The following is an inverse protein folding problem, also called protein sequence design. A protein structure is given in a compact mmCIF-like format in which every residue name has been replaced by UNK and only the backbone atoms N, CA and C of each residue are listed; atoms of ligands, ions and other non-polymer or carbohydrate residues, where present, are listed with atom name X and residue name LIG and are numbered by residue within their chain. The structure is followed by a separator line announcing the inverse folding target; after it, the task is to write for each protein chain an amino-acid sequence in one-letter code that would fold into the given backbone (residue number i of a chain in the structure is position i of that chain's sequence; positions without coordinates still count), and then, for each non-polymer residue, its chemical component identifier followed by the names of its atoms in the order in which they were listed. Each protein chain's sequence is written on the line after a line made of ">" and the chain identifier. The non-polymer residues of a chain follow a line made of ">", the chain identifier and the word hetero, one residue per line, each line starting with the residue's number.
data_IF_045074606667
#
_entry.id   IF_045074606667
#
_cell.length_a   1.000
_cell.length_b   1.000
_cell.length_c   1.000
_cell.angle_alpha   90.00
_cell.angle_beta   90.00
_cell.angle_gamma   90.00
#
_symmetry.space_group_name_H-M   'P 1'
#
loop_
_entity.id
_entity.type
_entity.pdbx_description
1 polymer ?
#
# COMPACT_ATOMS: atom_id res chain seq x y z
N UNK A 1 -21.10 -63.80 68.81
CA UNK A 1 -20.02 -64.51 68.52
C UNK A 1 -19.41 -64.29 67.02
N UNK A 2 -18.66 -63.24 66.48
CA UNK A 2 -18.03 -63.44 64.69
C UNK A 2 -17.39 -64.67 64.42
N UNK A 3 -17.86 -65.45 63.39
CA UNK A 3 -17.51 -66.74 63.27
C UNK A 3 -15.93 -66.18 63.12
N UNK A 4 -15.08 -67.14 63.93
CA UNK A 4 -13.90 -67.40 63.49
C UNK A 4 -12.84 -67.81 62.18
N UNK A 5 -13.91 -68.61 61.53
CA UNK A 5 -13.71 -68.99 60.33
C UNK A 5 -13.76 -68.06 59.55
N UNK A 6 -14.82 -66.90 59.46
CA UNK A 6 -15.12 -65.92 58.53
C UNK A 6 -13.80 -64.93 58.54
N UNK A 7 -13.58 -64.10 59.71
CA UNK A 7 -11.93 -63.68 59.89
C UNK A 7 -11.09 -64.30 59.09
N UNK A 8 -10.41 -65.58 59.39
CA UNK A 8 -9.52 -66.68 58.95
C UNK A 8 -9.95 -66.32 56.91
N UNK A 9 -10.84 -66.80 56.85
CA UNK A 9 -10.94 -66.72 55.06
C UNK A 9 -10.77 -65.17 54.43
N UNK A 10 -11.32 -64.22 55.47
CA UNK A 10 -10.91 -62.87 55.29
C UNK A 10 -9.85 -62.13 55.06
N UNK A 11 -9.15 -63.09 56.27
CA UNK A 11 -7.26 -62.58 55.94
C UNK A 11 -6.41 -63.29 54.95
N UNK A 12 -6.73 -64.45 54.24
CA UNK A 12 -6.33 -65.18 53.33
C UNK A 12 -6.72 -63.96 52.16
N UNK A 13 -8.42 -63.68 52.01
CA UNK A 13 -8.15 -62.47 51.07
C UNK A 13 -7.41 -61.60 50.67
N UNK A 14 -6.93 -60.69 52.02
CA UNK A 14 -6.77 -59.67 52.29
C UNK A 14 -5.33 -59.95 51.23
N UNK A 15 -4.72 -61.19 52.18
CA UNK A 15 -3.25 -61.31 52.59
C UNK A 15 -3.24 -61.44 50.33
N UNK A 16 -4.17 -62.48 49.85
CA UNK A 16 -3.63 -62.89 48.20
C UNK A 16 -4.08 -61.13 47.48
N UNK A 17 -4.38 -60.22 48.57
CA UNK A 17 -5.04 -59.09 47.31
C UNK A 17 -3.59 -58.18 47.60
N UNK A 18 -3.25 -57.89 48.72
CA UNK A 18 -1.47 -57.46 49.12
C UNK A 18 -0.30 -58.00 48.07
N UNK A 19 -0.53 -59.19 48.36
CA UNK A 19 0.36 -59.84 47.82
C UNK A 19 0.72 -59.60 45.98
N UNK A 20 -0.42 -59.78 45.09
CA UNK A 20 -1.16 -59.29 44.01
C UNK A 20 -0.79 -57.97 44.00
N UNK A 21 -0.15 -57.09 44.62
CA UNK A 21 -0.33 -56.03 44.46
C UNK A 21 1.18 -55.07 44.99
N UNK A 22 1.90 -56.21 45.09
CA UNK A 22 3.46 -56.24 45.97
C UNK A 22 3.49 -55.51 46.58
N UNK A 23 2.06 -55.40 47.81
CA UNK A 23 2.61 -54.97 49.10
C UNK A 23 2.98 -55.97 49.87
N UNK A 24 3.31 -57.03 50.28
CA UNK A 24 3.83 -57.91 51.03
C UNK A 24 5.57 -58.36 50.80
N UNK A 25 6.51 -57.92 51.39
CA UNK A 25 7.87 -57.96 50.81
C UNK A 25 8.52 -58.94 51.11
N UNK A 26 7.88 -59.99 51.94
CA UNK A 26 8.84 -61.06 51.88
C UNK A 26 7.75 -62.27 52.04
N UNK A 27 6.78 -61.94 51.02
CA UNK A 27 5.86 -63.05 50.61
C UNK A 27 4.72 -63.83 52.00
N UNK A 28 5.37 -63.30 53.58
CA UNK A 28 4.63 -63.54 54.53
C UNK A 28 3.73 -63.00 54.62
N UNK A 29 2.34 -64.10 54.88
CA UNK A 29 1.12 -63.51 55.33
C UNK A 29 0.82 -62.94 56.64
N UNK A 30 0.04 -61.68 56.94
CA UNK A 30 -0.06 -60.87 57.88
C UNK A 30 -1.32 -62.07 58.38
N UNK A 31 -1.14 -62.53 59.93
CA UNK A 31 -2.95 -62.88 60.43
C UNK A 31 -3.61 -61.53 60.48
N UNK A 32 -4.25 -61.46 60.45
CA UNK A 32 -5.80 -60.38 60.93
C UNK A 32 -6.63 -61.45 61.24
N UNK A 33 -6.52 -62.33 61.77
CA UNK A 33 -7.77 -63.10 62.70
C UNK A 33 -7.16 -62.67 64.00
N UNK A 34 -5.89 -63.43 64.19
CA UNK A 34 -5.38 -63.46 65.40
C UNK A 34 -3.83 -62.96 65.58
N UNK A 35 -3.58 -61.34 65.66
CA UNK A 35 -2.48 -60.58 65.39
C UNK A 35 -1.21 -61.31 66.67
N UNK A 36 -1.88 -62.17 67.18
CA UNK A 36 -0.90 -62.65 68.32
C UNK A 36 -1.41 -62.94 69.93
N UNK A 37 -1.12 -64.21 70.58
CA UNK A 37 -1.47 -64.01 71.67
C UNK A 37 -0.41 -63.61 72.75
N UNK A 38 0.73 -63.60 72.54
CA UNK A 38 2.02 -62.65 73.35
C UNK A 38 2.30 -61.34 73.04
N UNK A 39 2.86 -60.63 73.86
CA UNK A 39 3.54 -59.46 73.89
C UNK A 39 4.60 -58.66 73.13
N UNK A 40 4.83 -60.00 72.71
CA UNK A 40 6.00 -59.37 71.76
C UNK A 40 5.83 -59.79 70.27
N UNK A 41 4.27 -60.83 69.94
CA UNK A 41 3.77 -60.35 68.55
C UNK A 41 2.87 -59.93 67.97
N UNK A 42 2.43 -59.47 68.84
CA UNK A 42 1.54 -58.47 68.67
C UNK A 42 2.04 -57.33 67.99
N UNK A 43 2.82 -56.92 68.46
CA UNK A 43 3.73 -55.29 67.71
C UNK A 43 4.13 -55.34 67.08
N UNK A 44 5.02 -56.80 66.67
CA UNK A 44 5.44 -56.92 64.87
C UNK A 44 4.57 -57.31 64.43
N UNK A 45 3.38 -57.93 64.16
CA UNK A 45 2.28 -57.55 63.36
C UNK A 45 1.64 -56.72 63.09
N UNK A 46 1.38 -56.01 63.91
CA UNK A 46 0.79 -54.42 63.71
C UNK A 46 2.05 -53.38 63.21
N UNK A 47 3.18 -53.89 63.12
CA UNK A 47 4.10 -52.72 62.83
C UNK A 47 3.93 -53.40 61.15
N UNK A 48 3.81 -54.57 60.61
CA UNK A 48 3.31 -55.16 59.25
C UNK A 48 2.18 -54.44 58.55
N UNK A 49 1.02 -54.79 59.59
CA UNK A 49 -0.43 -53.74 59.19
C UNK A 49 0.47 -52.33 58.99
N UNK A 50 0.83 -51.59 59.81
CA UNK A 50 1.00 -49.69 59.16
C UNK A 50 2.03 -49.51 59.00
N UNK A 51 3.07 -50.87 58.26
CA UNK A 51 3.77 -50.61 57.16
C UNK A 51 2.96 -50.61 55.46
N UNK A 52 2.28 -52.16 55.69
CA UNK A 52 1.10 -52.05 54.11
C UNK A 52 0.56 -50.99 54.42
N UNK A 53 -0.08 -50.21 55.36
CA UNK A 53 -1.40 -49.55 55.15
C UNK A 53 -0.65 -47.80 54.83
N UNK A 54 0.43 -48.18 54.85
CA UNK A 54 1.65 -46.54 54.81
C UNK A 54 2.15 -46.53 52.98
N UNK A 55 2.57 -47.95 52.84
CA UNK A 55 2.54 -48.24 51.70
C UNK A 55 1.42 -47.68 50.80
N UNK A 56 0.33 -48.20 51.07
CA UNK A 56 -0.98 -48.22 50.02
C UNK A 56 -1.26 -46.51 50.45
N UNK A 57 -1.59 -46.11 51.26
CA UNK A 57 -1.36 -44.15 50.72
C UNK A 57 -0.51 -43.73 50.26
N UNK A 58 0.56 -44.25 51.26
CA UNK A 58 1.71 -43.01 50.25
C UNK A 58 1.72 -43.95 48.49
N UNK A 59 1.14 -44.73 47.71
CA UNK A 59 0.88 -44.93 46.65
C UNK A 59 -0.36 -44.39 45.89
N UNK A 60 -1.47 -44.57 46.87
CA UNK A 60 -2.34 -43.88 46.41
C UNK A 60 -2.32 -42.14 46.21
N UNK A 61 -1.25 -41.58 47.14
CA UNK A 61 -0.98 -39.89 47.29
C UNK A 61 -0.39 -39.68 45.57
N UNK A 62 0.50 -40.03 45.67
CA UNK A 62 1.45 -40.62 44.18
C UNK A 62 -0.01 -40.97 42.85
N UNK A 63 -0.68 -41.99 42.92
CA UNK A 63 -1.56 -41.75 42.21
C UNK A 63 -2.40 -40.89 41.85
N UNK A 64 -2.63 -40.11 42.77
CA UNK A 64 -4.03 -39.13 42.61
C UNK A 64 -2.90 -37.92 42.42
N UNK A 65 -1.48 -37.28 42.78
CA UNK A 65 -0.56 -36.48 42.01
C UNK A 65 -0.95 -36.66 40.41
N UNK A 66 -0.26 -38.28 40.36
CA UNK A 66 -0.05 -38.37 38.45
C UNK A 66 -1.14 -37.73 37.52
N UNK A 67 -2.61 -38.32 38.51
CA UNK A 67 -3.61 -38.63 37.66
C UNK A 67 -4.21 -36.77 37.23
N UNK A 68 -3.46 -36.09 38.74
CA UNK A 68 -3.66 -34.62 38.40
C UNK A 68 -3.02 -33.72 37.58
N UNK A 69 -1.41 -34.18 37.53
CA UNK A 69 -0.65 -33.56 36.80
C UNK A 69 -0.74 -33.95 34.96
N UNK A 70 -1.57 -35.63 34.77
CA UNK A 70 -2.07 -35.67 33.22
C UNK A 70 -3.00 -35.15 33.18
N UNK A 71 -3.80 -34.90 33.96
CA UNK A 71 -4.83 -34.11 33.61
C UNK A 71 -5.14 -32.27 33.67
N UNK A 72 -3.85 -32.04 33.82
CA UNK A 72 -3.58 -30.91 33.88
C UNK A 72 -2.72 -30.37 32.37
N UNK A 73 -1.68 -31.47 32.47
CA UNK A 73 -1.00 -31.76 30.82
C UNK A 73 -2.19 -32.09 29.76
N UNK A 74 -3.30 -32.76 29.99
CA UNK A 74 -4.08 -32.83 29.07
C UNK A 74 -5.09 -31.16 28.94
N UNK A 75 -5.28 -30.72 29.62
CA UNK A 75 -5.86 -29.38 29.51
C UNK A 75 -4.75 -28.06 28.60
N UNK A 76 -3.58 -28.71 28.90
CA UNK A 76 -2.65 -27.34 28.52
C UNK A 76 -3.04 -27.78 27.03
N UNK A 77 -2.36 -29.34 26.55
CA UNK A 77 -2.35 -29.56 25.18
C UNK A 77 -3.52 -29.43 24.74
N UNK A 78 -4.02 -29.79 24.88
CA UNK A 78 -6.00 -29.35 24.51
C UNK A 78 -5.98 -27.46 24.16
N UNK A 79 -5.65 -26.69 25.09
CA UNK A 79 -5.67 -25.27 24.80
C UNK A 79 -4.57 -24.74 24.14
N UNK A 80 -3.43 -25.62 23.84
CA UNK A 80 -2.54 -25.41 22.54
C UNK A 80 -2.59 -26.04 21.72
N UNK A 81 -3.66 -26.99 21.44
CA UNK A 81 -4.26 -27.03 19.83
C UNK A 81 -4.96 -26.26 19.37
N UNK A 82 -5.98 -25.90 20.60
CA UNK A 82 -6.65 -24.86 19.49
C UNK A 82 -6.34 -23.79 19.46
N UNK A 83 -5.02 -23.17 20.19
CA UNK A 83 -4.66 -22.15 19.64
C UNK A 83 -3.82 -21.96 18.55
N UNK A 84 -3.09 -23.16 18.70
CA UNK A 84 -2.24 -23.52 17.27
C UNK A 84 -3.19 -23.46 16.13
N UNK A 85 -4.50 -24.30 16.20
CA UNK A 85 -5.66 -24.36 14.87
C UNK A 85 -5.92 -22.69 14.68
N UNK A 86 -6.31 -21.91 15.62
CA UNK A 86 -6.27 -20.21 15.30
C UNK A 86 -5.19 -19.66 14.48
N UNK A 87 -4.16 -19.91 15.09
CA UNK A 87 -2.96 -19.49 14.18
C UNK A 87 -2.74 -19.72 12.81
N UNK A 88 -2.93 -20.99 12.39
CA UNK A 88 -2.96 -21.54 11.15
C UNK A 88 -4.42 -21.05 10.21
N UNK A 89 -5.41 -21.07 11.07
CA UNK A 89 -6.51 -20.56 10.17
C UNK A 89 -6.08 -18.85 10.08
N UNK A 90 -5.69 -17.75 10.84
CA UNK A 90 -5.51 -16.45 10.44
C UNK A 90 -4.25 -16.53 10.12
N UNK A 91 -3.09 -18.03 9.51
CA UNK A 91 -1.87 -17.11 8.72
C UNK A 91 -3.01 -17.83 6.87
N UNK A 92 -3.69 -18.50 7.17
CA UNK A 92 -4.26 -19.03 6.27
C UNK A 92 -5.16 -17.83 5.52
N UNK A 93 -6.19 -17.24 6.38
CA UNK A 93 -6.47 -16.11 5.74
C UNK A 93 -5.92 -14.72 5.06
N UNK A 94 -4.48 -14.58 5.76
CA UNK A 94 -3.70 -13.85 5.39
C UNK A 94 -2.37 -14.11 4.20
N UNK A 95 -2.60 -15.73 3.98
CA UNK A 95 -2.16 -15.99 2.65
C UNK A 95 -2.88 -15.88 1.72
N UNK A 96 -4.10 -16.24 1.92
CA UNK A 96 -4.80 -15.86 0.85
C UNK A 96 -5.10 -14.24 0.52
N UNK A 97 -5.68 -13.87 1.32
CA UNK A 97 -5.40 -11.81 1.26
C UNK A 97 -3.87 -11.76 0.39
N UNK A 98 -3.11 -12.03 0.95
CA UNK A 98 -1.71 -11.84 0.36
C UNK A 98 -2.17 -12.20 -1.24
N UNK A 99 -2.58 -13.63 -1.75
CA UNK A 99 -2.09 -14.26 -2.89
C UNK A 99 -3.51 -13.19 -4.33
N UNK A 100 -4.55 -12.70 -3.33
CA UNK A 100 -4.96 -11.94 -3.99
C UNK A 100 -4.70 -10.68 -4.48
N UNK A 101 -3.71 -10.12 -3.30
CA UNK A 101 -3.40 -8.69 -3.68
C UNK A 101 -1.94 -8.96 -4.60
N UNK A 102 -1.60 -9.59 -4.64
CA UNK A 102 -0.53 -10.47 -6.10
C UNK A 102 -1.34 -10.44 -7.39
N UNK A 103 -2.02 -11.14 -6.95
CA UNK A 103 -2.93 -11.27 -8.47
C UNK A 103 -3.70 -10.03 -8.88
N UNK A 104 -3.90 -9.28 -8.49
CA UNK A 104 -4.26 -7.86 -8.73
C UNK A 104 -2.88 -6.86 -8.97
N UNK A 105 -1.67 -6.72 -8.85
CA UNK A 105 -0.54 -6.35 -8.90
C UNK A 105 -0.52 -7.19 -10.08
N UNK A 106 -0.12 -8.53 -10.63
CA UNK A 106 0.50 -8.94 -11.69
C UNK A 106 -0.56 -8.56 -12.84
N UNK A 107 -2.00 -8.45 -12.57
CA UNK A 107 -3.03 -7.67 -13.31
C UNK A 107 -2.60 -6.35 -13.77
N UNK A 108 -2.63 -5.41 -12.66
CA UNK A 108 -1.92 -4.23 -12.92
C UNK A 108 -0.70 -4.00 -13.86
N UNK A 109 0.05 -5.03 -13.40
CA UNK A 109 1.54 -4.92 -14.65
C UNK A 109 1.08 -5.45 -15.95
N UNK A 110 0.45 -6.14 -15.79
CA UNK A 110 0.42 -6.85 -17.42
C UNK A 110 -0.52 -6.18 -18.52
N UNK A 111 -1.21 -4.78 -17.61
CA UNK A 111 -2.20 -3.77 -18.46
C UNK A 111 -0.99 -2.50 -18.83
N UNK A 112 -0.38 -2.14 -17.97
CA UNK A 112 0.71 -1.34 -17.83
C UNK A 112 1.63 -1.91 -18.95
N UNK A 113 2.37 -3.19 -18.76
CA UNK A 113 2.84 -3.41 -19.72
C UNK A 113 2.27 -3.59 -21.46
N UNK A 114 1.49 -3.66 -21.64
CA UNK A 114 0.44 -3.48 -22.66
C UNK A 114 0.08 -1.98 -23.23
N UNK A 115 -0.10 -1.43 -22.03
CA UNK A 115 0.00 0.10 -22.46
C UNK A 115 1.20 0.77 -22.75
N UNK A 116 2.44 0.62 -22.28
CA UNK A 116 3.50 0.28 -22.72
C UNK A 116 3.92 0.31 -24.23
N UNK A 117 3.59 -1.01 -24.87
CA UNK A 117 4.18 -1.40 -25.84
C UNK A 117 3.76 -0.52 -26.99
N UNK A 118 2.11 -0.29 -26.59
CA UNK A 118 1.04 0.63 -27.28
C UNK A 118 1.47 2.04 -27.85
N UNK A 119 1.86 2.71 -26.60
CA UNK A 119 2.44 3.62 -26.90
C UNK A 119 4.33 3.78 -27.03
N UNK A 120 4.88 2.86 -27.39
CA UNK A 120 6.11 2.72 -27.94
C UNK A 120 5.91 2.54 -29.48
N UNK A 121 4.37 2.01 -29.88
CA UNK A 121 4.31 1.56 -31.44
C UNK A 121 3.85 3.22 -31.60
N UNK A 122 2.73 3.74 -30.66
CA UNK A 122 2.37 5.06 -31.26
C UNK A 122 3.91 6.07 -31.97
N UNK A 123 4.76 6.19 -30.88
CA UNK A 123 5.93 7.12 -30.66
C UNK A 123 6.58 6.20 -32.13
N UNK A 124 6.89 5.10 -32.34
CA UNK A 124 7.33 4.62 -33.93
C UNK A 124 6.60 4.69 -35.27
N UNK A 125 5.39 5.42 -34.56
CA UNK A 125 4.54 5.55 -36.21
C UNK A 125 4.41 6.95 -36.14
N UNK A 126 4.93 8.18 -35.18
CA UNK A 126 5.02 9.38 -35.45
C UNK A 126 6.20 9.57 -35.47
N UNK A 127 7.54 8.65 -35.59
CA UNK A 127 8.74 9.09 -36.05
C UNK A 127 8.93 9.09 -37.37
N UNK A 128 8.36 7.73 -37.90
CA UNK A 128 7.77 7.89 -39.00
C UNK A 128 7.05 8.59 -39.97
N UNK A 129 5.89 9.37 -39.66
CA UNK A 129 5.11 9.98 -39.96
C UNK A 129 5.75 11.66 -39.92
N UNK A 130 6.87 12.13 -39.35
CA UNK A 130 7.94 13.04 -38.64
C UNK A 130 8.84 13.13 -39.89
N UNK A 131 9.75 11.69 -40.23
CA UNK A 131 10.50 11.34 -41.17
C UNK A 131 9.60 11.65 -42.21
N UNK A 132 8.82 11.13 -43.19
CA UNK A 132 7.79 11.58 -44.29
C UNK A 132 7.32 12.83 -44.76
N UNK A 133 6.93 13.57 -43.66
CA UNK A 133 6.68 14.98 -43.72
C UNK A 133 8.10 15.98 -43.95
N UNK A 134 9.32 15.68 -42.74
CA UNK A 134 10.56 16.26 -43.86
C UNK A 134 11.16 16.06 -45.19
N UNK A 135 10.71 14.92 -45.44
CA UNK A 135 11.22 14.29 -47.12
C UNK A 135 10.10 15.46 -47.58
N UNK A 136 9.16 15.35 -47.60
CA UNK A 136 8.29 15.87 -48.09
C UNK A 136 8.31 17.55 -48.25
N UNK A 137 8.37 18.24 -47.24
CA UNK A 137 9.09 19.67 -47.36
C UNK A 137 10.14 19.65 -47.77
N UNK A 138 11.70 18.94 -47.83
CA UNK A 138 12.35 19.03 -48.38
C UNK A 138 12.44 19.19 -49.77
N UNK A 139 11.33 18.46 -50.49
CA UNK A 139 10.94 17.86 -51.52
C UNK A 139 10.43 19.13 -52.57
N UNK A 140 9.35 19.81 -51.39
CA UNK A 140 8.50 21.30 -52.06
C UNK A 140 9.52 22.25 -51.86
N UNK A 141 10.52 22.54 -50.72
CA UNK A 141 11.60 23.31 -51.09
C UNK A 141 12.41 23.35 -52.19
N UNK A 142 13.17 22.23 -53.09
CA UNK A 142 13.60 22.56 -53.84
C UNK A 142 12.45 22.22 -54.91
N UNK A 143 11.13 21.96 -55.23
CA UNK A 143 11.09 22.26 -56.38
C UNK A 143 10.21 23.77 -56.34
N UNK A 144 9.94 24.81 -55.35
CA UNK A 144 9.99 25.95 -55.14
C UNK A 144 10.74 26.58 -55.57
N UNK A 145 12.17 26.35 -55.54
CA UNK A 145 13.92 26.83 -55.74
C UNK A 145 13.61 26.30 -57.28
N UNK A 146 13.13 25.40 -57.93
CA UNK A 146 13.48 25.10 -59.51
C UNK A 146 11.97 26.05 -60.50
N UNK A 147 11.07 26.45 -59.86
CA UNK A 147 10.11 26.87 -60.41
C UNK A 147 10.60 28.55 -60.30
N UNK A 148 11.24 28.62 -58.91
CA UNK A 148 11.63 30.15 -59.06
C UNK A 148 13.47 30.71 -60.40
N UNK A 149 14.12 29.66 -60.42
CA UNK A 149 15.05 29.37 -61.45
C UNK A 149 14.10 29.32 -62.82
N UNK A 150 13.40 28.93 -63.00
CA UNK A 150 12.63 29.17 -64.65
C UNK A 150 12.15 30.13 -64.65
N UNK A 151 11.03 31.05 -63.45
CA UNK A 151 10.57 32.13 -63.74
C UNK A 151 11.63 32.88 -64.28
N UNK A 152 12.94 33.34 -63.45
CA UNK A 152 14.04 33.60 -63.58
C UNK A 152 14.21 33.82 -64.73
N UNK A 153 14.55 32.96 -65.50
CA UNK A 153 14.91 32.21 -67.06
C UNK A 153 13.92 32.66 -67.46
N UNK A 154 12.69 33.17 -67.46
CA UNK A 154 11.46 33.51 -68.83
C UNK A 154 11.83 35.11 -68.58
N UNK A 155 11.55 35.10 -67.31
CA UNK A 155 11.43 36.89 -67.54
C UNK A 155 13.15 37.47 -67.87
N UNK A 156 14.45 36.75 -67.67
CA UNK A 156 15.35 37.30 -68.59
C UNK A 156 15.57 37.27 -70.14
N UNK A 157 14.38 36.13 -70.48
CA UNK A 157 14.02 35.97 -71.58
C UNK A 157 13.45 37.13 -72.41
N UNK A 158 12.48 37.08 -71.75
CA UNK A 158 11.65 38.44 -72.16
C UNK A 158 12.32 39.92 -71.72
N UNK A 159 13.08 39.90 -70.62
CA UNK A 159 13.86 41.31 -70.75
C UNK A 159 14.12 41.41 -72.33
N UNK A 160 14.54 40.33 -72.30
CA UNK A 160 16.52 40.48 -74.25
C UNK A 160 14.98 40.34 -75.15
N UNK A 161 13.81 40.04 -74.96
CA UNK A 161 13.09 40.28 -76.21
C UNK A 161 12.55 41.65 -75.98
N UNK A 162 12.13 42.27 -75.29
CA UNK A 162 11.88 43.67 -75.17
C UNK A 162 13.21 44.64 -75.30
N UNK A 163 14.29 44.12 -74.88
CA UNK A 163 15.41 44.90 -75.26
C UNK A 163 15.73 45.13 -76.47
N UNK A 164 15.60 44.13 -77.04
CA UNK A 164 15.93 43.88 -78.92
C UNK A 164 15.09 44.80 -79.58
N UNK A 165 13.73 44.50 -79.07
CA UNK A 165 12.13 45.48 -79.43
C UNK A 165 12.63 47.00 -79.87
N UNK A 166 13.49 47.24 -78.45
CA UNK A 166 13.94 49.03 -78.07
C UNK A 166 14.75 49.02 -78.69
N UNK A 167 15.63 48.28 -79.34
CA UNK A 167 17.10 48.42 -80.10
C UNK A 167 16.61 48.92 -81.64
N UNK A 168 15.66 48.08 -81.99
CA UNK A 168 15.01 48.61 -83.32
C UNK A 168 14.64 49.74 -83.35
N UNK A 169 15.29 51.11 -83.20
CA UNK A 169 15.22 52.67 -83.76
C UNK A 169 16.34 52.25 -85.42
N UNK A 170 15.91 52.13 -86.36
CA UNK A 170 16.40 51.82 -87.46
C UNK A 170 15.55 50.74 -88.16
N UNK A 171 14.50 51.15 -88.86
CA UNK A 171 13.76 50.62 -90.11
C UNK A 171 13.00 49.12 -90.34
N UNK A 172 11.90 49.23 -90.42
CA UNK A 172 10.98 48.46 -91.11
C UNK A 172 9.59 47.57 -90.37
N UNK A 173 8.70 47.82 -90.31
CA UNK A 173 7.02 47.34 -90.44
C UNK A 173 6.99 46.38 -89.03
N UNK A 174 6.59 46.83 -87.98
CA UNK A 174 5.23 46.73 -87.18
C UNK A 174 5.43 45.09 -87.09
N UNK A 175 5.25 44.37 -85.94
CA UNK A 175 4.53 43.57 -85.21
C UNK A 175 3.93 43.51 -84.06
N UNK A 176 3.20 44.43 -83.31
CA UNK A 176 2.64 43.61 -82.26
C UNK A 176 3.23 44.15 -80.75
N UNK A 177 3.02 45.62 -80.50
CA UNK A 177 3.37 46.66 -79.61
C UNK A 177 1.30 46.94 -79.02
N UNK A 178 0.76 45.55 -78.76
CA UNK A 178 -0.33 46.13 -77.81
C UNK A 178 -0.13 46.62 -76.81
N UNK A 179 -0.59 48.20 -76.50
CA UNK A 179 -0.48 49.30 -75.60
C UNK A 179 -2.19 48.70 -75.64
N UNK A 180 -2.68 48.10 -74.63
CA UNK A 180 -4.15 47.92 -74.11
C UNK A 180 -4.39 49.56 -73.11
N UNK A 181 -5.52 50.27 -73.84
CA UNK A 181 -5.93 51.34 -73.54
C UNK A 181 -7.19 51.10 -73.34
N UNK A 182 -7.15 50.29 -72.25
CA UNK A 182 -8.69 50.12 -71.37
C UNK A 182 -9.19 51.75 -71.00
N UNK A 183 -10.34 51.43 -71.76
CA UNK A 183 -11.43 52.86 -71.84
C UNK A 183 -12.69 51.69 -71.96
N UNK A 184 -13.58 52.26 -70.53
CA UNK A 184 -14.05 51.61 -70.65
C UNK A 184 -15.86 52.39 -71.05
N UNK A 185 -16.15 51.08 -72.44
CA UNK A 185 -17.55 51.49 -72.90
C UNK A 185 -18.19 50.13 -72.58
N UNK A 186 -19.10 50.39 -72.55
CA UNK A 186 -20.61 48.90 -72.12
C UNK A 186 -21.51 49.33 -73.34
N UNK A 187 -21.32 47.85 -73.99
CA UNK A 187 -22.37 47.66 -75.38
C UNK A 187 -22.20 46.89 -76.17
N UNK A 188 -22.74 45.95 -75.99
CA UNK A 188 -23.68 44.59 -76.43
C UNK A 188 -23.30 44.63 -77.68
N UNK A 189 -22.78 43.55 -78.97
CA UNK A 189 -23.81 42.46 -79.16
C UNK A 189 -22.85 41.35 -80.12
N UNK A 190 -23.03 40.33 -79.67
CA UNK A 190 -22.83 38.97 -80.78
C UNK A 190 -21.23 38.66 -81.01
N UNK A 191 -20.49 37.77 -80.61
CA UNK A 191 -20.24 36.62 -80.90
C UNK A 191 -18.47 36.21 -81.24
N UNK A 192 -18.20 35.49 -80.60
CA UNK A 192 -16.70 34.47 -80.63
C UNK A 192 -15.38 34.63 -80.09
N UNK A 193 -15.27 34.14 -78.88
CA UNK A 193 -14.15 33.81 -78.22
C UNK A 193 -12.79 35.25 -78.02
N UNK A 194 -12.65 34.88 -76.94
CA UNK A 194 -11.28 34.63 -76.15
C UNK A 194 -11.10 35.52 -74.74
N UNK A 195 -11.31 35.21 -73.89
CA UNK A 195 -11.01 34.77 -72.08
C UNK A 195 -10.62 36.00 -72.13
N UNK A 196 -11.06 37.30 -71.78
CA UNK A 196 -11.02 38.51 -71.08
C UNK A 196 -11.90 38.44 -69.89
N UNK A 197 -11.17 38.34 -69.00
CA UNK A 197 -12.02 38.16 -67.13
C UNK A 197 -13.09 39.36 -66.93
N UNK A 198 -14.26 38.91 -67.51
CA UNK A 198 -15.61 39.49 -67.37
C UNK A 198 -15.66 39.75 -65.89
N UNK A 199 -15.69 40.40 -64.96
CA UNK A 199 -16.07 40.66 -63.62
C UNK A 199 -17.21 40.87 -63.25
N UNK A 200 -18.28 40.50 -64.68
CA UNK A 200 -19.92 41.08 -64.51
C UNK A 200 -20.35 39.28 -64.38
N UNK A 201 -20.29 38.53 -63.21
CA UNK A 201 -21.17 37.57 -63.25
C UNK A 201 -22.20 37.62 -62.69
N UNK A 202 -23.45 38.12 -62.73
CA UNK A 202 -24.53 38.31 -62.11
C UNK A 202 -24.99 37.33 -60.82
N UNK A 203 -24.08 36.77 -60.32
CA UNK A 203 -23.75 35.89 -58.97
C UNK A 203 -22.41 36.74 -58.37
N UNK A 204 -21.50 37.72 -58.83
CA UNK A 204 -20.53 38.05 -57.85
C UNK A 204 -20.78 39.97 -57.57
N UNK A 205 -20.77 39.69 -56.09
CA UNK A 205 -21.36 40.72 -55.47
C UNK A 205 -20.16 40.80 -54.35
N UNK A 206 -19.79 42.02 -54.15
CA UNK A 206 -18.68 42.24 -53.36
C UNK A 206 -19.30 42.30 -51.71
N UNK A 207 -20.52 42.58 -51.31
CA UNK A 207 -21.34 41.76 -50.32
C UNK A 207 -21.18 40.25 -50.07
N UNK A 208 -21.36 39.13 -51.17
CA UNK A 208 -20.81 37.85 -50.90
C UNK A 208 -19.38 37.83 -50.33
N UNK A 209 -18.20 38.55 -50.83
CA UNK A 209 -17.20 38.89 -50.69
C UNK A 209 -17.23 39.20 -48.93
N UNK A 210 -17.42 40.60 -48.73
CA UNK A 210 -17.91 40.43 -46.98
C UNK A 210 -18.29 39.67 -46.26
N UNK A 211 -19.61 39.30 -46.94
CA UNK A 211 -20.07 38.38 -45.85
C UNK A 211 -19.19 37.11 -45.89
N UNK A 212 -18.88 36.59 -46.66
CA UNK A 212 -17.63 35.35 -46.56
C UNK A 212 -16.97 35.62 -45.72
N UNK A 213 -15.95 36.67 -46.47
CA UNK A 213 -14.97 37.20 -45.32
C UNK A 213 -15.09 37.33 -43.52
N UNK A 214 -16.34 37.90 -43.36
CA UNK A 214 -16.82 37.87 -42.05
C UNK A 214 -17.42 36.53 -41.40
N UNK A 215 -17.88 35.70 -42.48
CA UNK A 215 -18.12 34.16 -42.08
C UNK A 215 -17.02 33.31 -42.14
N UNK A 216 -15.97 33.70 -42.08
CA UNK A 216 -14.32 33.02 -42.30
C UNK A 216 -13.87 33.16 -41.00
N UNK A 217 -14.11 34.81 -40.56
CA UNK A 217 -13.56 35.41 -39.15
C UNK A 217 -14.19 34.86 -38.19
N UNK A 218 -15.78 34.72 -38.34
CA UNK A 218 -16.48 34.71 -37.34
C UNK A 218 -16.51 32.99 -37.12
N UNK A 219 -15.89 32.25 -38.06
CA UNK A 219 -15.56 30.92 -38.34
C UNK A 219 -14.33 30.33 -37.14
N UNK A 220 -13.04 31.84 -37.92
CA UNK A 220 -11.72 31.50 -37.06
C UNK A 220 -11.66 31.77 -35.56
N UNK A 221 -12.45 32.70 -35.12
CA UNK A 221 -12.94 33.84 -33.83
C UNK A 221 -13.19 32.35 -32.91
N UNK A 222 -14.47 32.07 -33.43
CA UNK A 222 -14.98 30.30 -33.19
C UNK A 222 -14.32 29.40 -32.90
N UNK A 223 -13.29 28.92 -33.97
CA UNK A 223 -12.75 27.69 -33.75
C UNK A 223 -11.51 28.41 -32.27
N UNK A 224 -10.54 29.28 -32.40
CA UNK A 224 -10.07 29.66 -31.68
C UNK A 224 -10.55 29.43 -30.04
N UNK A 225 -11.66 31.00 -30.18
CA UNK A 225 -12.15 30.76 -28.51
C UNK A 225 -12.72 29.33 -28.04
N UNK A 226 -13.27 27.78 -29.26
CA UNK A 226 -13.36 26.79 -28.42
C UNK A 226 -11.66 26.07 -28.13
N UNK A 227 -10.63 26.23 -29.36
CA UNK A 227 -9.23 25.38 -28.50
C UNK A 227 -9.24 26.27 -27.29
N UNK A 228 -9.22 27.61 -26.95
CA UNK A 228 -8.98 28.46 -25.25
C UNK A 228 -9.88 27.59 -24.47
N UNK A 229 -11.09 27.47 -24.98
CA UNK A 229 -11.69 26.97 -24.05
C UNK A 229 -11.65 25.44 -23.43
N UNK A 230 -11.10 24.62 -24.54
CA UNK A 230 -10.62 23.16 -24.06
C UNK A 230 -9.40 23.10 -23.51
N UNK A 231 -8.62 24.38 -23.48
CA UNK A 231 -6.97 24.37 -22.70
C UNK A 231 -7.80 25.04 -21.81
N UNK A 232 -8.45 25.95 -21.05
CA UNK A 232 -8.72 26.13 -19.99
C UNK A 232 -9.32 25.07 -18.77
N UNK A 233 -10.30 24.23 -19.18
CA UNK A 233 -10.76 23.35 -18.77
C UNK A 233 -10.04 22.17 -18.56
N UNK A 234 -8.51 21.94 -19.73
CA UNK A 234 -7.96 20.71 -19.33
C UNK A 234 -7.22 21.66 -17.85
N UNK A 235 -6.74 22.59 -18.32
CA UNK A 235 -5.69 23.18 -17.55
C UNK A 235 -6.52 23.27 -15.67
N UNK A 236 -7.71 23.53 -15.71
CA UNK A 236 -8.58 23.65 -14.36
C UNK A 236 -8.54 21.89 -13.91
N UNK A 237 -9.11 21.15 -14.96
CA UNK A 237 -8.91 19.19 -14.76
C UNK A 237 -7.63 19.07 -13.65
N UNK A 238 -6.22 19.56 -14.67
CA UNK A 238 -5.32 19.13 -14.14
C UNK A 238 -4.84 20.13 -12.97
N UNK A 239 -5.25 21.68 -12.81
CA UNK A 239 -5.09 21.91 -11.27
C UNK A 239 -6.14 21.48 -10.17
N UNK A 240 -7.54 20.75 -10.96
CA UNK A 240 -8.20 19.85 -9.65
C UNK A 240 -7.48 18.47 -9.33
N UNK A 241 -7.48 17.72 -10.06
CA UNK A 241 -6.38 16.47 -9.84
C UNK A 241 -5.13 16.77 -8.98
N UNK A 242 -4.17 17.97 -9.25
CA UNK A 242 -2.97 18.03 -8.73
C UNK A 242 -3.16 18.03 -6.99
N UNK A 243 -4.37 19.26 -6.58
CA UNK A 243 -4.75 19.48 -6.09
C UNK A 243 -5.61 18.61 -4.91
N UNK A 244 -6.24 17.98 -5.57
CA UNK A 244 -7.03 16.62 -5.07
C UNK A 244 -8.58 17.43 -4.80
N UNK A 245 -8.78 18.92 -5.21
CA UNK A 245 -9.80 19.20 -5.11
C UNK A 245 -11.24 18.85 -5.63
N UNK A 246 -12.18 18.24 -5.03
CA UNK A 246 -12.93 17.45 -5.50
C UNK A 246 -14.51 18.41 -4.37
N UNK A 247 -15.20 19.08 -5.70
CA UNK A 247 -16.57 19.99 -4.93
C UNK A 247 -17.04 19.26 -3.86
N UNK A 248 -17.64 17.76 -4.14
CA UNK A 248 -18.12 17.21 -2.74
C UNK A 248 -17.54 17.55 -1.62
N UNK A 249 -16.06 17.78 -1.37
CA UNK A 249 -15.93 18.11 0.01
C UNK A 249 -16.20 19.00 0.54
N UNK A 250 -16.55 20.08 0.01
CA UNK A 250 -16.85 21.39 0.88
C UNK A 250 -18.42 21.70 0.99
N UNK A 251 -19.20 20.76 0.21
CA UNK A 251 -20.26 20.68 0.77
C UNK A 251 -20.85 19.88 1.97
N UNK A 252 -20.45 20.23 3.53
CA UNK A 252 -20.45 19.55 4.64
C UNK A 252 -21.30 18.72 5.33
N UNK A 253 -21.96 17.55 4.63
CA UNK A 253 -22.77 16.44 5.31
C UNK A 253 -21.61 15.53 4.83
N UNK A 254 -21.36 14.87 6.57
CA UNK A 254 -21.26 13.60 6.65
C UNK A 254 -22.24 12.78 6.31
N UNK A 255 -21.81 11.81 5.54
CA UNK A 255 -23.15 10.64 5.60
C UNK A 255 -23.70 10.04 4.43
N UNK A 256 -22.88 8.46 3.98
CA UNK A 256 -23.92 7.42 3.39
C UNK A 256 -23.51 7.14 1.98
N UNK A 257 -22.92 6.62 1.60
CA UNK A 257 -22.98 5.45 -0.09
C UNK A 257 -24.40 6.26 -0.55
N UNK A 258 -23.91 6.77 -2.10
CA UNK A 258 -24.70 6.62 -3.15
C UNK A 258 -23.77 6.45 -4.29
N UNK A 259 -23.35 5.22 -4.67
CA UNK A 259 -23.02 4.66 -6.35
C UNK A 259 -23.72 5.29 -6.84
N UNK A 260 -23.55 6.29 -7.73
CA UNK A 260 -24.31 6.44 -8.82
C UNK A 260 -23.26 6.58 -9.94
N UNK A 261 -23.73 4.62 -10.44
CA UNK A 261 -23.37 4.36 -11.71
C UNK A 261 -24.49 5.10 -12.41
N UNK A 262 -23.82 5.70 -13.73
CA UNK A 262 -24.05 6.68 -14.49
C UNK A 262 -23.17 6.65 -15.66
N UNK A 263 -23.68 5.72 -16.50
CA UNK A 263 -23.02 5.91 -18.13
C UNK A 263 -22.86 6.64 -18.08
N UNK A 264 -21.74 7.69 -19.28
CA UNK A 264 -22.04 9.42 -19.20
C UNK A 264 -20.74 9.80 -20.69
N UNK A 265 -20.54 9.09 -21.37
CA UNK A 265 -19.76 9.58 -22.29
C UNK A 265 -20.66 10.82 -22.69
N UNK A 266 -20.80 11.88 -22.03
CA UNK A 266 -21.61 13.22 -21.94
C UNK A 266 -20.40 14.27 -21.65
N UNK A 267 -20.05 14.93 -22.65
CA UNK A 267 -18.97 16.15 -22.79
C UNK A 267 -20.35 16.92 -22.15
N UNK A 268 -20.99 17.10 -20.73
CA UNK A 268 -21.60 18.00 -21.20
C UNK A 268 -20.95 19.39 -20.89
N UNK A 269 -20.97 20.04 -21.98
CA UNK A 269 -20.53 21.80 -22.05
C UNK A 269 -22.49 22.54 -22.54
N UNK A 270 -22.68 23.41 -21.84
CA UNK A 270 -21.73 24.17 -21.13
C UNK A 270 -21.87 24.68 -19.84
N UNK A 271 -20.83 24.63 -18.58
CA UNK A 271 -20.94 25.34 -17.78
C UNK A 271 -20.75 27.34 -18.08
N UNK A 272 -21.41 28.26 -17.60
CA UNK A 272 -21.52 29.57 -18.32
C UNK A 272 -19.85 30.06 -17.76
N UNK A 273 -19.37 31.04 -18.51
CA UNK A 273 -17.77 31.16 -18.29
C UNK A 273 -18.10 31.92 -17.23
N UNK A 274 -18.54 31.97 -16.38
CA UNK A 274 -18.76 32.24 -14.85
C UNK A 274 -18.61 31.12 -13.64
N UNK A 275 -19.00 30.18 -13.91
CA UNK A 275 -19.16 28.82 -13.35
C UNK A 275 -17.61 28.64 -13.67
N UNK A 276 -17.22 28.47 -14.79
CA UNK A 276 -15.88 28.10 -14.85
C UNK A 276 -14.49 28.72 -14.14
N UNK A 277 -14.96 30.42 -14.20
CA UNK A 277 -14.03 31.22 -13.58
C UNK A 277 -14.32 31.27 -11.75
N UNK A 278 -15.50 30.65 -10.96
CA UNK A 278 -15.65 30.49 -10.13
C UNK A 278 -14.82 29.24 -9.51
N UNK A 279 -15.01 28.36 -10.34
CA UNK A 279 -14.61 26.98 -10.30
C UNK A 279 -12.70 26.84 -10.23
N UNK A 280 -12.40 28.02 -11.43
CA UNK A 280 -10.92 28.23 -10.95
C UNK A 280 -10.06 29.07 -9.73
N UNK A 281 -10.91 29.49 -9.34
CA UNK A 281 -10.53 30.57 -7.96
C UNK A 281 -10.48 29.78 -7.08
N UNK A 282 -12.03 29.15 -6.76
CA UNK A 282 -11.71 28.09 -5.50
C UNK A 282 -11.14 27.10 -5.45
N UNK A 283 -10.37 26.34 -6.51
CA UNK A 283 -9.11 25.56 -6.78
C UNK A 283 -7.80 26.13 -6.41
N UNK A 284 -8.16 27.52 -6.77
CA UNK A 284 -6.72 27.94 -6.84
C UNK A 284 -6.64 28.95 -5.38
N UNK A 285 -7.92 29.30 -4.37
CA UNK A 285 -7.82 29.74 -3.17
C UNK A 285 -7.39 28.10 -2.19
N UNK A 286 -7.76 26.79 -2.49
CA UNK A 286 -7.57 25.99 -2.14
C UNK A 286 -5.79 25.74 -2.43
N UNK A 287 -5.24 25.45 -3.25
CA UNK A 287 -4.32 25.24 -3.70
C UNK A 287 -3.05 26.56 -2.78
N UNK A 288 -3.60 27.80 -2.51
CA UNK A 288 -3.21 28.91 -2.22
C UNK A 288 -2.84 28.08 -0.19
N UNK A 289 -3.93 27.72 0.18
CA UNK A 289 -4.47 27.14 1.66
C UNK A 289 -3.20 25.92 1.90
N UNK A 290 -3.42 25.15 0.86
CA UNK A 290 -2.70 23.91 0.98
C UNK A 290 -1.00 24.31 1.17
N UNK A 291 -0.87 25.30 0.52
CA UNK A 291 0.93 26.11 0.55
C UNK A 291 0.80 26.36 1.35
N UNK A 292 0.20 27.63 1.72
CA UNK A 292 0.09 28.52 3.21
C UNK A 292 0.17 27.44 4.51
N UNK A 293 -0.35 26.23 4.36
CA UNK A 293 -0.45 25.74 5.97
C UNK A 293 0.30 24.92 6.29
N UNK A 294 0.96 25.60 7.68
CA UNK A 294 2.27 25.32 8.58
C UNK A 294 2.76 23.66 8.62
N UNK A 295 1.57 23.07 7.89
CA UNK A 295 2.14 21.47 8.07
C UNK A 295 3.04 21.27 6.70
N UNK A 296 3.37 21.68 5.67
CA UNK A 296 4.13 21.67 4.54
C UNK A 296 5.35 21.63 4.83
N UNK A 297 6.24 20.66 5.38
CA UNK A 297 7.10 20.49 5.84
C UNK A 297 8.00 20.27 4.83
N UNK A 298 9.25 20.28 4.14
CA UNK A 298 9.69 20.12 2.95
C UNK A 298 10.54 18.80 2.89
N UNK A 299 10.56 18.17 1.55
CA UNK A 299 10.63 16.35 1.67
C UNK A 299 12.11 16.36 2.76
N UNK A 300 13.19 17.41 2.42
CA UNK A 300 14.24 17.14 2.82
C UNK A 300 14.22 16.99 4.66
N UNK A 301 13.33 17.59 5.01
CA UNK A 301 13.25 17.61 6.61
C UNK A 301 12.75 17.05 7.29
N UNK A 302 11.88 16.17 6.27
CA UNK A 302 10.78 14.67 6.56
C UNK A 302 12.19 13.89 6.61
N UNK A 303 12.75 13.75 5.18
CA UNK A 303 13.86 12.82 5.56
C UNK A 303 14.96 12.46 6.68
N UNK A 304 15.18 13.95 6.99
CA UNK A 304 16.19 13.87 8.04
C UNK A 304 15.37 13.36 9.02
N UNK A 305 14.16 13.60 9.47
CA UNK A 305 13.38 12.86 10.30
C UNK A 305 13.49 11.48 10.71
N UNK A 306 13.04 10.94 9.25
CA UNK A 306 12.99 9.58 8.95
C UNK A 306 14.60 8.96 9.59
N UNK A 307 15.09 9.14 9.02
CA UNK A 307 16.83 8.86 8.80
C UNK A 307 16.87 9.06 11.34
N UNK A 308 16.22 10.14 11.91
CA UNK A 308 16.53 9.51 13.24
C UNK A 308 15.86 9.09 13.65
N UNK A 309 14.56 8.96 13.35
CA UNK A 309 13.59 7.73 13.81
C UNK A 309 13.91 6.41 14.15
N UNK A 310 14.98 6.04 12.57
CA UNK A 310 15.77 5.12 12.49
C UNK A 310 16.39 4.61 13.17
N UNK A 311 17.32 5.90 13.25
CA UNK A 311 18.45 5.90 14.08
C UNK A 311 18.28 5.31 15.92
N UNK A 312 17.15 5.98 16.15
CA UNK A 312 16.56 5.79 17.70
C UNK A 312 15.87 4.84 17.78
N UNK A 313 15.18 4.24 17.03
CA UNK A 313 14.48 2.61 16.57
C UNK A 313 15.58 1.78 16.92
N UNK A 314 16.71 1.39 16.02
CA UNK A 314 17.97 0.67 16.15
C UNK A 314 19.09 1.14 17.06
N UNK A 315 19.19 2.02 17.89
CA UNK A 315 19.30 2.18 19.39
C UNK A 315 18.31 1.80 20.44
N UNK A 316 17.16 2.09 19.83
CA UNK A 316 15.99 0.99 20.85
C UNK A 316 16.16 -0.53 21.03
N UNK A 317 16.36 -0.53 19.97
CA UNK A 317 16.19 -2.24 19.60
C UNK A 317 17.74 -3.29 20.51
N UNK A 318 19.13 -1.98 20.14
CA UNK A 318 20.14 -2.49 21.21
C UNK A 318 19.58 -2.27 22.63
N UNK A 319 19.04 -1.54 22.73
CA UNK A 319 19.28 -1.84 24.33
C UNK A 319 18.30 -3.08 24.91
N UNK A 320 17.11 -3.08 23.96
CA UNK A 320 15.87 -4.19 23.98
C UNK A 320 16.95 -5.93 24.09
N UNK A 321 17.50 -5.95 22.84
CA UNK A 321 18.50 -7.02 23.49
C UNK A 321 19.32 -7.28 24.66
N UNK A 322 20.39 -5.85 24.76
CA UNK A 322 21.27 -5.99 26.31
C UNK A 322 20.40 -6.34 27.09
N UNK A 323 19.20 -5.79 27.16
CA UNK A 323 18.00 -5.92 28.46
C UNK A 323 18.27 -6.93 29.01
N UNK A 324 17.55 -7.92 27.93
CA UNK A 324 16.80 -9.51 27.37
C UNK A 324 18.30 -9.93 27.84
N UNK A 325 19.29 -9.68 27.32
CA UNK A 325 20.46 -10.63 28.07
C UNK A 325 20.75 -10.65 29.35
N UNK A 326 20.83 -8.93 30.06
CA UNK A 326 20.81 -8.86 31.91
C UNK A 326 19.66 -9.73 31.88
N UNK A 327 18.24 -9.59 31.94
CA UNK A 327 17.52 -10.47 32.23
C UNK A 327 17.93 -11.69 32.28
N UNK A 328 18.16 -12.63 31.36
CA UNK A 328 18.52 -13.78 30.88
C UNK A 328 20.13 -14.09 32.20
N UNK A 329 20.81 -13.74 32.14
CA UNK A 329 21.75 -13.38 33.22
C UNK A 329 21.53 -13.80 34.53
N UNK A 330 20.31 -12.59 34.94
CA UNK A 330 19.47 -12.76 36.54
C UNK A 330 19.22 -14.34 36.84
N UNK A 331 18.62 -14.59 35.30
CA UNK A 331 16.99 -15.69 35.75
C UNK A 331 18.57 -16.79 35.80
N UNK A 332 19.50 -16.79 35.14
CA UNK A 332 20.36 -17.85 34.97
C UNK A 332 21.14 -18.02 36.80
N UNK A 333 21.41 -16.71 36.64
CA UNK A 333 21.75 -16.71 38.64
C UNK A 333 20.83 -16.91 39.64
N UNK A 334 19.66 -17.23 39.26
CA UNK A 334 18.86 -17.03 40.43
C UNK A 334 18.49 -18.85 40.46
N UNK A 335 18.72 -19.44 39.41
CA UNK A 335 18.25 -20.48 39.24
C UNK A 335 19.67 -21.37 39.51
N UNK A 336 20.50 -21.09 39.07
CA UNK A 336 22.19 -21.65 40.29
C UNK A 336 22.38 -21.55 41.37
N UNK A 337 21.53 -20.14 41.78
CA UNK A 337 21.65 -19.89 43.70
C UNK A 337 20.07 -21.19 44.18
N UNK A 338 19.08 -21.68 43.36
CA UNK A 338 18.02 -22.13 44.12
C UNK A 338 18.68 -23.48 43.82
N UNK A 339 19.62 -24.44 42.77
CA UNK A 339 20.05 -25.39 42.26
C UNK A 339 21.34 -25.94 43.61
N UNK A 340 22.93 -24.83 43.64
CA UNK A 340 23.68 -25.32 43.81
C UNK A 340 24.36 -24.52 45.14
N UNK A 341 23.37 -23.29 45.40
CA UNK A 341 23.77 -22.54 46.32
C UNK A 341 25.03 -21.98 46.29
N UNK A 342 25.89 -21.79 45.30
CA UNK A 342 27.00 -21.12 45.29
C UNK A 342 27.20 -19.65 44.39
N UNK A 343 27.84 -18.71 45.09
CA UNK A 343 27.50 -17.39 44.85
C UNK A 343 28.35 -17.33 43.47
N UNK A 344 28.08 -16.37 42.89
CA UNK A 344 28.67 -15.76 41.59
C UNK A 344 29.92 -15.48 41.37
N UNK A 345 30.84 -16.42 40.76
CA UNK A 345 32.11 -15.82 40.20
C UNK A 345 32.37 -14.45 39.64
N UNK A 346 33.39 -13.73 40.31
CA UNK A 346 33.31 -12.07 40.00
C UNK A 346 34.13 -11.87 38.19
N UNK A 347 34.45 -13.14 38.19
CA UNK A 347 35.34 -13.48 36.96
C UNK A 347 34.33 -13.33 35.84
N UNK A 348 32.62 -14.50 35.98
CA UNK A 348 31.87 -14.89 35.85
C UNK A 348 30.95 -13.50 35.00
N UNK A 349 30.28 -12.82 35.96
CA UNK A 349 29.96 -11.47 36.07
C UNK A 349 30.91 -10.26 35.15
N UNK A 350 32.20 -10.40 35.30
CA UNK A 350 33.07 -9.57 34.21
C UNK A 350 33.21 -9.93 33.03
N UNK A 351 33.08 -11.43 32.63
CA UNK A 351 32.32 -11.83 31.56
C UNK A 351 31.64 -11.72 30.68
N UNK A 352 30.20 -11.70 31.87
CA UNK A 352 29.00 -11.30 30.87
C UNK A 352 28.76 -9.60 31.32
N UNK A 353 29.82 -9.36 32.01
CA UNK A 353 29.67 -7.03 32.05
C UNK A 353 30.50 -6.83 30.79
N UNK A 354 31.56 -7.92 30.21
CA UNK A 354 32.81 -7.02 29.38
C UNK A 354 31.82 -7.09 27.82
N UNK A 355 31.03 -6.59 27.96
CA UNK A 355 30.72 -4.97 26.65
C UNK A 355 32.20 -5.41 25.95
N UNK A 356 32.20 -6.01 24.75
CA UNK A 356 32.89 -6.46 23.70
C UNK A 356 31.85 -7.38 22.42
N UNK A 357 32.15 -6.49 21.17
CA UNK A 357 31.03 -6.93 20.11
C UNK A 357 31.85 -8.18 19.55
N UNK A 358 31.91 -9.27 20.61
CA UNK A 358 32.16 -10.66 19.81
C UNK A 358 30.96 -11.43 19.78
N UNK A 359 30.94 -12.03 18.76
CA UNK A 359 29.50 -12.82 18.66
C UNK A 359 29.76 -14.06 18.85
N UNK A 360 29.09 -14.28 19.79
CA UNK A 360 29.05 -15.53 20.52
C UNK A 360 28.51 -16.64 19.61
N UNK A 361 29.62 -17.59 18.86
CA UNK A 361 29.01 -18.60 17.45
C UNK A 361 27.99 -19.73 18.09
N UNK A 362 27.64 -19.64 19.19
CA UNK A 362 26.61 -20.42 19.67
C UNK A 362 25.20 -20.21 19.62
N UNK A 363 24.59 -19.50 18.94
CA UNK A 363 23.27 -19.45 18.73
C UNK A 363 22.56 -20.26 18.01
N UNK A 364 22.88 -21.30 17.34
CA UNK A 364 22.12 -22.14 16.75
C UNK A 364 21.48 -23.57 17.81
N UNK A 365 22.45 -23.72 19.02
CA UNK A 365 21.81 -24.43 20.14
C UNK A 365 21.08 -24.24 21.37
N UNK A 366 20.49 -23.06 20.89
CA UNK A 366 19.23 -22.89 22.03
C UNK A 366 18.21 -22.46 21.30
N UNK A 367 18.03 -22.13 19.97
CA UNK A 367 16.68 -22.12 19.15
C UNK A 367 15.47 -22.67 19.32
N UNK A 368 16.31 -24.11 20.01
CA UNK A 368 14.90 -25.48 20.99
C UNK A 368 15.01 -25.06 21.94
N UNK A 369 14.89 -24.18 22.58
CA UNK A 369 14.12 -24.04 24.02
C UNK A 369 13.12 -23.08 23.79
N UNK A 370 11.51 -23.90 23.79
CA UNK A 370 10.95 -23.25 24.19
C UNK A 370 10.72 -22.00 24.38
N UNK A 371 9.51 -21.17 23.54
CA UNK A 371 8.76 -19.75 23.96
C UNK A 371 8.33 -20.06 25.44
N UNK A 372 9.13 -19.52 26.37
CA UNK A 372 8.43 -18.99 27.87
C UNK A 372 7.78 -17.87 27.79
N UNK A 373 6.63 -17.98 27.40
CA UNK A 373 5.29 -16.90 27.55
C UNK A 373 5.73 -16.63 29.04
N UNK A 374 5.95 -15.78 29.48
CA UNK A 374 6.23 -14.91 31.13
C UNK A 374 4.71 -14.51 31.05
N UNK A 375 3.83 -14.50 32.05
CA UNK A 375 2.70 -13.93 32.45
C UNK A 375 2.40 -12.76 32.19
N UNK A 376 2.20 -12.04 31.09
CA UNK A 376 1.76 -10.27 31.00
C UNK A 376 1.49 -10.09 32.53
N UNK A 377 2.14 -8.70 33.19
CA UNK A 377 1.46 -8.05 33.75
C UNK A 377 0.00 -7.82 33.75
N UNK A 378 -0.41 -8.37 35.08
CA UNK A 378 -1.69 -7.88 35.50
C UNK A 378 -1.69 -6.12 35.68
N UNK A 379 -2.38 -4.97 34.84
CA UNK A 379 -2.50 -3.89 34.77
C UNK A 379 -3.14 -4.02 36.55
N UNK A 380 -2.61 -2.90 37.06
CA UNK A 380 -3.49 -2.95 38.55
C UNK A 380 -4.09 -1.15 38.08
N UNK A 381 -5.23 -1.46 38.66
CA UNK A 381 -6.56 -0.61 38.08
C UNK A 381 -6.23 0.52 38.58
N UNK A 382 -5.54 2.05 37.68
CA UNK A 382 -5.72 3.15 39.28
C UNK A 382 -7.02 3.30 39.42
N UNK A 383 -7.26 3.09 41.44
CA UNK A 383 -8.37 3.74 42.18
C UNK A 383 -7.84 4.93 41.41
N UNK A 384 -9.30 5.59 40.78
CA UNK A 384 -9.29 7.25 40.98
C UNK A 384 -10.10 7.17 42.73
N UNK A 385 -9.21 7.87 43.50
CA UNK A 385 -9.81 8.47 44.38
C UNK A 385 -10.48 9.56 44.15
N UNK A 386 -11.71 9.57 44.20
CA UNK A 386 -13.05 10.50 44.07
C UNK A 386 -12.63 11.55 45.49
N UNK A 387 -12.39 12.73 44.99
CA UNK A 387 -12.36 13.89 46.34
C UNK A 387 -13.39 14.59 45.94
N UNK A 388 -14.82 14.62 46.01
CA UNK A 388 -15.56 15.25 46.29
C UNK A 388 -15.66 15.17 47.82
N UNK A 389 -15.91 16.39 48.71
CA UNK A 389 -16.41 16.65 49.90
C UNK A 389 -15.71 17.42 50.85
N UNK A 390 -15.99 18.91 50.60
CA UNK A 390 -16.01 19.81 51.92
C UNK A 390 -15.91 21.21 51.17
N UNK A 391 -16.83 21.77 50.64
CA UNK A 391 -17.20 23.03 50.25
C UNK A 391 -18.59 23.48 50.79
N UNK A 392 -19.49 22.35 51.68
CA UNK A 392 -20.61 22.97 51.92
C UNK A 392 -20.84 22.95 54.01
N UNK A 393 -20.38 23.87 54.36
CA UNK A 393 -20.57 24.86 55.22
C UNK A 393 -20.51 26.12 55.72
N UNK A 394 -20.49 27.11 55.65
CA UNK A 394 -20.40 28.59 55.77
C UNK A 394 -21.45 29.39 54.87
N UNK A 395 -22.92 29.28 55.00
CA UNK A 395 -23.54 30.23 54.82
C UNK A 395 -24.88 29.98 55.95
N UNK A 396 -24.52 29.80 57.30
CA UNK A 396 -25.87 30.67 57.70
C UNK A 396 -25.36 30.77 59.36
N UNK A 397 -24.50 32.45 59.56
CA UNK A 397 -25.15 32.77 60.29
C UNK A 397 -24.84 34.59 60.25
#
# INVERSE_FOLDING_TARGET
>A
MTDFENLRTASLYINNQLLSRGLLRDGRSIDFASPGDHDYELPDTMARIMAVVNDLILRRDRDAEHRESLSTALRTLRADSLRQSDNITRLHERYTEAQRKVNIAEAEEASLKAQLKAAEASIHKLKDEAARTKKLVAETRAACANEVRKRDRHIESLKKAVTDAGRARGERKSAGIMTIQVTGEFGRDDAVSSAAASTMDDGYDLRQETNSFLAQLAKGLSEENETLLALVHKTNSSLKHMSGWDKSDDDGVKGGAATTKGDGHAIALPGNAEDLATDMDSVLGHLRTMLTNPSFVPLEEVVVREEEIFRLRDGWEKMETRWREAVHLIDSWRRRMAADGRPVDMEELKMGLRLSPIRLRNVQDTAQAEAFKLPTLREEEDEEEDKEEEAEEEAEE
#
